data_IF_148881610471
#
_entry.id   IF_148881610471
#
_cell.length_a   1.000
_cell.length_b   1.000
_cell.length_c   1.000
_cell.angle_alpha   90.00
_cell.angle_beta   90.00
_cell.angle_gamma   90.00
#
_symmetry.space_group_name_H-M   'P 1'
#
loop_
_entity.id
_entity.type
_entity.pdbx_description
1 polymer ?
#
# COMPACT_ATOMS: atom_id res chain seq x y z
N UNK A 1 -12.47 20.61 4.78
CA UNK A 1 -12.78 20.83 6.41
C UNK A 1 -13.44 19.87 6.66
N UNK A 2 -14.00 19.40 6.08
CA UNK A 2 -14.93 17.72 6.57
C UNK A 2 -14.44 16.56 5.69
N UNK A 3 -14.49 15.65 6.61
CA UNK A 3 -14.02 14.68 5.63
C UNK A 3 -14.32 13.34 6.93
N UNK A 4 -14.36 12.29 5.72
CA UNK A 4 -14.95 10.75 6.82
C UNK A 4 -13.35 9.96 6.50
N UNK A 5 -12.93 9.60 8.02
CA UNK A 5 -11.04 8.76 7.65
C UNK A 5 -11.37 7.61 8.36
N UNK A 6 -10.86 6.61 8.37
CA UNK A 6 -10.84 5.31 9.01
C UNK A 6 -10.61 5.35 10.51
N UNK A 7 -10.94 5.23 11.26
CA UNK A 7 -10.94 5.76 12.39
C UNK A 7 -10.83 4.51 13.72
N UNK A 8 -10.29 3.20 12.52
CA UNK A 8 -10.10 1.58 13.58
C UNK A 8 -9.21 1.79 14.78
N UNK A 9 -8.15 2.46 15.07
CA UNK A 9 -7.67 2.19 16.23
C UNK A 9 -8.42 3.29 17.37
N UNK A 10 -9.08 4.72 16.83
CA UNK A 10 -9.13 5.85 17.88
C UNK A 10 -10.81 5.40 18.29
N UNK A 11 -11.37 4.60 17.55
CA UNK A 11 -12.67 3.90 17.70
C UNK A 11 -12.92 3.04 18.57
N UNK A 12 -11.91 2.35 19.56
CA UNK A 12 -11.69 1.43 20.37
C UNK A 12 -11.42 2.26 21.88
N UNK A 13 -10.38 2.85 21.31
CA UNK A 13 -11.05 4.29 22.35
C UNK A 13 -11.85 4.94 23.01
N UNK A 14 -12.75 5.07 21.80
CA UNK A 14 -14.12 5.12 22.47
C UNK A 14 -14.99 4.18 22.55
N UNK A 15 -14.95 3.43 23.28
CA UNK A 15 -15.53 1.76 23.95
C UNK A 15 -16.27 0.89 22.51
N UNK A 16 -15.06 1.22 22.06
CA UNK A 16 -15.15 0.24 20.31
C UNK A 16 -16.50 0.56 20.02
N UNK A 17 -16.85 1.68 19.46
CA UNK A 17 -17.73 1.89 18.24
C UNK A 17 -17.90 1.88 17.31
N UNK A 18 -18.63 1.59 16.10
CA UNK A 18 -18.49 1.63 14.76
C UNK A 18 -17.01 2.82 14.25
N UNK A 19 -16.48 2.35 12.93
CA UNK A 19 -15.50 3.44 12.68
C UNK A 19 -15.99 4.02 11.80
N UNK A 20 -15.85 4.98 11.67
CA UNK A 20 -16.42 6.71 10.95
C UNK A 20 -18.09 6.05 10.21
N UNK A 21 -18.39 5.73 9.19
CA UNK A 21 -19.69 5.65 8.57
C UNK A 21 -19.27 3.61 8.29
N UNK A 22 -18.54 2.73 8.68
CA UNK A 22 -18.39 1.53 8.44
C UNK A 22 -19.58 1.21 9.19
N UNK A 23 -20.10 -0.28 8.77
CA UNK A 23 -20.78 -1.07 9.63
C UNK A 23 -20.26 -1.47 10.11
N UNK A 24 -20.75 -2.28 11.81
CA UNK A 24 -20.37 -3.45 12.41
C UNK A 24 -20.17 -4.39 11.71
N UNK A 25 -18.24 -5.44 11.31
CA UNK A 25 -17.85 -6.17 10.95
C UNK A 25 -18.95 -7.26 11.59
N UNK A 26 -18.57 -7.14 12.83
CA UNK A 26 -18.85 -8.46 13.96
C UNK A 26 -18.79 -7.58 15.03
N UNK A 27 -20.23 -8.11 16.09
CA UNK A 27 -20.47 -7.80 17.13
C UNK A 27 -19.55 -8.06 18.43
N UNK A 28 -18.94 -9.07 18.14
CA UNK A 28 -18.23 -10.05 19.46
C UNK A 28 -17.31 -10.16 18.23
N UNK A 29 -15.95 -10.07 18.45
CA UNK A 29 -14.34 -10.59 18.11
C UNK A 29 -13.96 -10.58 19.27
N UNK A 30 -12.55 -11.55 18.53
CA UNK A 30 -10.65 -11.67 19.56
C UNK A 30 -10.08 -10.44 18.60
N UNK A 31 -9.57 -9.80 19.45
CA UNK A 31 -8.54 -8.81 19.20
C UNK A 31 -7.03 -9.28 19.85
N UNK A 32 -5.96 -9.47 19.01
CA UNK A 32 -4.56 -9.84 19.70
C UNK A 32 -3.70 -8.40 20.02
N UNK A 33 -3.67 -8.57 21.04
CA UNK A 33 -2.43 -6.94 21.53
C UNK A 33 -1.23 -7.79 21.97
N UNK A 34 -0.25 -6.30 21.65
CA UNK A 34 0.73 -6.62 21.91
C UNK A 34 1.41 -6.34 23.37
N UNK A 35 1.28 -7.05 24.03
CA UNK A 35 2.10 -6.42 25.43
C UNK A 35 3.35 -5.58 25.37
N UNK A 36 3.72 -5.08 26.29
CA UNK A 36 4.92 -4.08 26.72
C UNK A 36 6.62 -5.06 26.36
N UNK A 37 5.91 -5.98 26.89
CA UNK A 37 7.04 -7.15 27.48
C UNK A 37 7.04 -8.00 25.87
N UNK A 38 7.09 -7.61 25.15
CA UNK A 38 6.36 -8.76 23.73
C UNK A 38 5.61 -9.45 23.44
N UNK A 39 5.19 -10.20 24.62
CA UNK A 39 4.16 -11.36 24.23
C UNK A 39 2.94 -10.92 23.63
N UNK A 40 1.97 -11.71 23.39
CA UNK A 40 0.37 -11.25 22.95
C UNK A 40 -0.45 -11.88 23.77
N UNK A 41 -1.81 -10.54 23.81
CA UNK A 41 -2.91 -10.96 24.67
C UNK A 41 -3.98 -11.19 23.91
N UNK A 42 -4.78 -12.11 23.72
CA UNK A 42 -5.99 -11.85 23.33
C UNK A 42 -7.22 -11.72 23.89
N UNK A 43 -7.90 -10.60 23.54
CA UNK A 43 -9.12 -10.47 24.24
C UNK A 43 -10.10 -10.13 23.46
N UNK A 44 -11.37 -10.72 23.84
CA UNK A 44 -12.73 -10.46 23.44
C UNK A 44 -13.30 -8.89 23.61
N UNK A 45 -13.66 -8.42 22.36
CA UNK A 45 -13.99 -7.01 22.02
C UNK A 45 -15.53 -7.40 21.83
N UNK A 46 -16.48 -6.38 22.23
CA UNK A 46 -18.12 -6.11 21.73
C UNK A 46 -17.91 -5.10 21.28
N UNK A 47 -18.96 -4.43 20.23
CA UNK A 47 -19.39 -3.36 20.15
C UNK A 47 -20.38 -2.75 21.04
N UNK A 48 -19.78 -1.44 21.05
CA UNK A 48 -20.65 -0.56 21.82
C UNK A 48 -22.35 -0.40 22.24
N UNK A 49 -22.88 -0.14 20.65
CA UNK A 49 -24.30 -0.36 20.65
C UNK A 49 -24.79 -2.23 21.04
N UNK A 50 -24.58 -2.93 20.61
CA UNK A 50 -24.96 -4.44 20.81
C UNK A 50 -24.65 -4.40 22.51
N UNK A 51 -23.66 -3.74 23.22
CA UNK A 51 -23.33 -4.43 24.81
C UNK A 51 -24.34 -3.68 25.30
N UNK A 52 -25.01 -2.49 25.03
CA UNK A 52 -25.70 -1.14 25.62
C UNK A 52 -27.37 -2.35 25.50
N UNK A 53 -27.49 -2.39 23.72
CA UNK A 53 -29.00 -3.67 23.64
C UNK A 53 -28.97 -4.62 24.29
N UNK A 54 -27.90 -5.52 24.83
CA UNK A 54 -27.92 -6.46 25.39
C UNK A 54 -28.36 -6.13 26.79
N UNK A 55 -27.40 -5.32 27.35
CA UNK A 55 -27.42 -4.87 28.85
C UNK A 55 -29.45 -4.10 28.96
N UNK A 56 -30.10 -3.79 28.17
CA UNK A 56 -31.09 -3.36 28.00
C UNK A 56 -32.77 -4.49 28.19
N UNK A 57 -32.06 -5.48 27.47
CA UNK A 57 -33.15 -6.03 26.71
C UNK A 57 -32.78 -7.30 27.63
N UNK A 58 -31.59 -7.76 27.55
CA UNK A 58 -30.66 -9.48 28.11
C UNK A 58 -30.18 -9.88 26.79
N UNK A 59 -29.31 -11.12 27.32
CA UNK A 59 -28.31 -11.52 26.93
C UNK A 59 -29.19 -11.76 25.79
N UNK A 60 -30.48 -12.58 25.94
CA UNK A 60 -30.94 -13.78 24.82
C UNK A 60 -31.85 -13.00 23.98
N UNK A 61 -32.00 -11.80 24.15
CA UNK A 61 -32.91 -10.89 23.39
C UNK A 61 -32.76 -10.74 22.20
N UNK A 62 -33.90 -11.59 21.30
CA UNK A 62 -33.60 -11.13 19.75
C UNK A 62 -32.95 -9.53 19.42
N UNK A 63 -32.17 -9.65 17.93
CA UNK A 63 -31.62 -8.72 17.57
C UNK A 63 -32.52 -8.47 16.82
N UNK A 64 -32.90 -6.86 16.56
CA UNK A 64 -33.74 -5.81 15.45
C UNK A 64 -33.21 -6.01 13.79
N UNK A 65 -34.21 -6.41 13.32
CA UNK A 65 -33.53 -6.56 12.12
C UNK A 65 -32.78 -5.11 11.27
N UNK A 66 -32.53 -4.09 12.13
CA UNK A 66 -31.69 -3.23 11.59
C UNK A 66 -30.37 -3.35 12.13
N UNK A 67 -30.34 -4.28 13.55
CA UNK A 67 -29.19 -4.56 13.61
C UNK A 67 -28.87 -5.70 12.60
N UNK A 68 -27.84 -4.83 11.53
CA UNK A 68 -27.02 -5.46 10.38
C UNK A 68 -25.23 -5.17 10.68
N UNK A 69 -25.06 -6.68 10.00
CA UNK A 69 -23.45 -6.23 9.83
C UNK A 69 -22.80 -6.25 8.51
N UNK A 70 -21.55 -5.74 8.41
CA UNK A 70 -21.21 -5.79 7.14
C UNK A 70 -21.12 -6.84 6.06
N UNK A 71 -21.64 -7.82 6.34
CA UNK A 71 -21.99 -9.04 4.84
C UNK A 71 -23.19 -9.04 4.80
N UNK A 72 -24.33 -8.69 5.62
CA UNK A 72 -25.35 -8.38 5.42
C UNK A 72 -25.76 -7.59 4.53
N UNK A 73 -25.34 -6.77 4.10
CA UNK A 73 -25.46 -5.90 3.50
C UNK A 73 -25.34 -5.80 1.87
N UNK A 74 -26.03 -5.06 0.95
CA UNK A 74 -25.49 -5.36 -0.29
C UNK A 74 -24.60 -4.76 -0.95
N UNK A 75 -23.94 -4.44 -2.15
CA UNK A 75 -22.94 -3.32 -2.53
C UNK A 75 -23.79 -2.02 -2.81
N UNK A 76 -24.86 -2.07 -3.22
CA UNK A 76 -25.95 -0.84 -3.24
C UNK A 76 -26.00 -0.52 -1.77
N UNK A 77 -26.16 -0.69 -0.80
CA UNK A 77 -26.32 -0.23 0.42
C UNK A 77 -25.04 0.33 0.94
N UNK A 78 -24.46 -0.03 1.20
CA UNK A 78 -23.33 0.58 1.65
C UNK A 78 -22.71 2.00 0.38
N UNK A 79 -23.20 1.50 -0.80
CA UNK A 79 -22.90 2.93 -1.18
C UNK A 79 -23.92 4.14 -1.00
N UNK A 80 -25.18 3.61 -0.99
CA UNK A 80 -26.40 4.46 -0.54
C UNK A 80 -25.25 5.53 0.68
N UNK A 81 -25.09 4.85 1.68
CA UNK A 81 -24.51 6.01 2.84
C UNK A 81 -23.82 6.27 2.75
N UNK A 82 -22.69 6.22 1.58
CA UNK A 82 -21.52 6.85 1.18
C UNK A 82 -22.23 8.03 0.47
N UNK A 83 -22.79 8.27 -0.49
CA UNK A 83 -23.46 8.72 -1.37
C UNK A 83 -24.47 9.58 -0.47
N UNK A 84 -25.69 9.96 0.43
CA UNK A 84 -26.10 10.45 1.34
C UNK A 84 -24.68 11.02 2.67
N UNK A 85 -23.94 10.45 3.08
CA UNK A 85 -23.21 11.65 3.99
C UNK A 85 -22.46 12.26 3.02
N UNK A 86 -21.81 12.12 1.40
CA UNK A 86 -20.68 12.73 0.52
C UNK A 86 -21.14 14.20 0.51
N UNK A 87 -22.66 14.76 0.18
CA UNK A 87 -22.98 15.94 0.01
C UNK A 87 -22.48 16.84 1.38
N UNK A 88 -22.14 16.33 2.40
CA UNK A 88 -22.12 17.50 3.55
C UNK A 88 -20.25 17.15 3.54
N UNK A 89 -19.24 16.49 2.87
CA UNK A 89 -18.46 16.53 3.08
C UNK A 89 -17.54 17.07 1.75
N UNK A 90 -16.17 17.99 2.53
CA UNK A 90 -15.63 18.59 1.14
C UNK A 90 -14.81 18.08 0.85
N UNK A 91 -14.04 17.07 2.02
CA UNK A 91 -12.87 16.53 1.32
C UNK A 91 -13.17 14.74 0.40
N UNK A 92 -12.98 14.18 1.44
CA UNK A 92 -13.76 12.69 0.61
C UNK A 92 -13.61 11.99 1.95
N UNK A 93 -14.06 10.58 1.58
CA UNK A 93 -14.71 9.19 2.58
C UNK A 93 -14.39 8.61 2.38
N UNK A 94 -13.46 8.34 3.67
CA UNK A 94 -13.07 6.51 3.39
C UNK A 94 -13.85 5.44 4.15
N UNK A 95 -14.30 4.63 2.97
CA UNK A 95 -15.60 3.69 3.03
C UNK A 95 -15.50 2.44 2.84
N UNK A 96 -15.47 1.70 2.51
CA UNK A 96 -15.30 0.01 2.22
C UNK A 96 -16.07 -0.48 1.37
N UNK A 97 -16.60 -0.33 0.57
CA UNK A 97 -18.16 -1.43 0.13
C UNK A 97 -18.10 -3.03 0.06
N UNK A 98 -18.22 -3.84 0.84
CA UNK A 98 -18.06 -5.17 1.11
C UNK A 98 -19.00 -5.48 -0.59
N UNK A 99 -17.70 -6.43 -1.01
CA UNK A 99 -18.41 -7.20 -2.30
C UNK A 99 -18.52 -8.69 -2.30
N UNK A 100 -19.96 -9.23 -2.49
CA UNK A 100 -19.83 -10.86 -1.99
C UNK A 100 -18.65 -11.72 -3.21
N UNK A 101 -18.46 -12.61 -2.75
CA UNK A 101 -17.13 -13.10 -3.64
C UNK A 101 -17.54 -13.78 -4.70
N UNK A 102 -18.47 -14.22 -4.92
CA UNK A 102 -19.00 -14.46 -6.28
C UNK A 102 -19.83 -13.87 -7.13
N UNK A 103 -19.97 -12.24 -6.76
CA UNK A 103 -20.15 -11.20 -7.20
C UNK A 103 -19.68 -11.52 -9.07
N UNK A 104 -20.57 -11.08 -10.11
CA UNK A 104 -19.88 -11.28 -11.75
C UNK A 104 -19.47 -9.82 -11.83
N UNK A 105 -18.69 -9.86 -12.90
CA UNK A 105 -18.09 -8.76 -13.71
C UNK A 105 -18.95 -7.63 -13.93
N UNK A 106 -19.95 -7.21 -14.44
CA UNK A 106 -20.88 -6.52 -14.85
C UNK A 106 -21.17 -6.05 -13.56
N UNK A 107 -21.60 -6.78 -12.51
CA UNK A 107 -22.69 -6.33 -11.17
C UNK A 107 -21.47 -5.68 -10.14
N UNK A 108 -20.09 -6.18 -10.51
CA UNK A 108 -19.27 -5.20 -9.89
C UNK A 108 -18.72 -4.24 -10.23
N UNK A 109 -18.83 -4.03 -11.70
CA UNK A 109 -19.05 -2.75 -12.72
C UNK A 109 -19.52 -1.64 -12.01
N UNK A 110 -20.70 -2.12 -12.12
CA UNK A 110 -21.92 -1.23 -11.79
C UNK A 110 -21.66 -0.28 -11.01
N UNK A 111 -21.39 -1.38 -9.20
CA UNK A 111 -20.99 -0.43 -8.24
C UNK A 111 -19.81 1.08 -8.78
N UNK A 112 -18.80 0.85 -9.38
CA UNK A 112 -18.52 2.24 -9.56
C UNK A 112 -19.26 3.60 -10.68
N UNK A 113 -19.88 2.13 -11.99
CA UNK A 113 -20.49 3.42 -12.06
C UNK A 113 -21.78 4.36 -11.38
N UNK A 114 -22.41 3.48 -10.33
CA UNK A 114 -23.55 3.91 -9.57
C UNK A 114 -22.53 4.75 -8.26
N UNK A 115 -21.32 4.41 -7.98
CA UNK A 115 -20.88 6.16 -7.31
C UNK A 115 -20.57 6.71 -7.94
N UNK A 116 -20.13 6.55 -9.10
CA UNK A 116 -19.98 7.92 -9.82
C UNK A 116 -21.36 8.74 -10.46
N UNK A 117 -22.42 8.11 -10.50
CA UNK A 117 -23.82 8.80 -10.81
C UNK A 117 -24.61 9.59 -9.33
N UNK A 118 -23.92 9.01 -8.31
CA UNK A 118 -24.51 9.31 -6.65
C UNK A 118 -23.41 10.41 -6.30
N UNK A 119 -22.55 10.60 -6.94
CA UNK A 119 -21.62 12.01 -6.94
C UNK A 119 -20.42 11.70 -5.69
N UNK A 120 -20.04 10.62 -5.76
CA UNK A 120 -19.38 10.22 -4.58
C UNK A 120 -17.80 10.43 -5.17
N UNK A 121 -17.21 10.74 -4.11
CA UNK A 121 -15.51 11.41 -5.03
C UNK A 121 -14.86 10.40 -5.06
N UNK A 122 -14.64 8.84 -4.74
CA UNK A 122 -14.03 7.99 -4.12
C UNK A 122 -14.77 6.60 -4.17
N UNK A 123 -14.43 5.28 -4.81
CA UNK A 123 -15.18 4.39 -4.14
C UNK A 123 -14.05 3.33 -4.38
N UNK A 124 -13.92 2.57 -2.54
CA UNK A 124 -13.47 1.08 -2.66
C UNK A 124 -13.77 -0.30 -2.21
N UNK A 125 -14.09 -0.71 -3.07
CA UNK A 125 -14.32 -2.33 -2.89
C UNK A 125 -13.69 -3.38 -1.97
N UNK A 126 -14.39 -3.93 -1.30
CA UNK A 126 -13.31 -5.64 -1.31
C UNK A 126 -14.49 -6.47 -1.49
N UNK A 127 -13.71 -7.11 -1.95
CA UNK A 127 -14.18 -8.68 -2.45
C UNK A 127 -13.09 -9.73 -1.77
N UNK A 128 -13.80 -10.61 -1.09
CA UNK A 128 -13.01 -11.57 -0.44
C UNK A 128 -12.78 -12.23 -0.97
N UNK A 129 -11.36 -13.02 -0.82
CA UNK A 129 -10.85 -14.44 -1.46
C UNK A 129 -9.86 -15.39 -0.46
N UNK A 130 -10.00 -16.35 -1.17
CA UNK A 130 -8.82 -17.49 -0.61
C UNK A 130 -7.52 -16.60 -0.33
N UNK A 131 -7.24 -15.93 -0.71
CA UNK A 131 -5.01 -15.14 -0.34
C UNK A 131 -5.80 -14.29 0.73
N UNK A 132 -6.57 -12.96 0.37
CA UNK A 132 -6.85 -11.96 1.06
C UNK A 132 -7.26 -11.59 2.44
N UNK A 133 -7.88 -13.23 2.52
CA UNK A 133 -8.58 -13.66 4.45
C UNK A 133 -9.21 -12.88 4.90
N UNK A 134 -10.52 -13.01 5.87
CA UNK A 134 -10.69 -11.86 6.44
C UNK A 134 -9.98 -11.56 7.50
N UNK A 135 -9.68 -10.08 7.85
CA UNK A 135 -8.44 -9.49 8.43
C UNK A 135 -8.89 -9.29 10.34
N UNK A 136 -10.18 -9.68 9.84
CA UNK A 136 -10.79 -10.39 11.75
C UNK A 136 -11.92 -11.72 11.57
N UNK A 137 -11.05 -12.49 12.29
CA UNK A 137 -11.11 -13.70 12.44
C UNK A 137 -12.59 -13.84 13.59
N UNK A 138 -13.89 -14.36 12.77
CA UNK A 138 -14.77 -14.79 13.86
C UNK A 138 -14.77 -16.29 13.85
N UNK A 139 -13.77 -16.77 14.87
CA UNK A 139 -14.11 -18.54 14.85
C UNK A 139 -15.50 -18.83 15.63
N UNK A 140 -15.79 -19.71 14.55
CA UNK A 140 -17.08 -20.75 15.33
C UNK A 140 -16.37 -22.07 16.32
N UNK A 141 -17.16 -22.74 17.19
CA UNK A 141 -16.65 -23.39 18.51
C UNK A 141 -15.46 -23.75 18.20
N UNK A 142 -14.29 -24.43 18.97
CA UNK A 142 -13.27 -24.91 18.94
C UNK A 142 -13.60 -26.77 19.36
N UNK A 143 -12.63 -27.24 18.21
CA UNK A 143 -12.53 -28.98 18.80
C UNK A 143 -10.94 -28.54 19.86
N UNK A 144 -10.70 -29.30 21.46
CA UNK A 144 -9.99 -28.94 22.15
C UNK A 144 -8.85 -30.08 21.84
N UNK A 145 -7.63 -29.17 22.16
CA UNK A 145 -6.43 -29.33 22.09
C UNK A 145 -5.84 -28.94 23.58
N UNK A 146 -4.77 -29.56 24.22
CA UNK A 146 -4.18 -29.34 25.53
C UNK A 146 -3.02 -28.72 25.66
N UNK A 147 -2.81 -27.97 26.78
CA UNK A 147 -1.69 -26.98 26.71
C UNK A 147 -0.30 -27.28 26.83
N UNK A 148 0.33 -26.02 26.50
CA UNK A 148 1.39 -25.63 27.50
C UNK A 148 3.42 -26.35 26.82
N UNK A 149 4.25 -25.45 26.33
CA UNK A 149 5.09 -24.95 25.84
C UNK A 149 6.56 -25.87 27.22
N UNK A 150 7.77 -25.93 26.34
CA UNK A 150 8.62 -24.73 26.38
C UNK A 150 9.92 -24.96 24.89
N UNK A 151 10.13 -23.66 25.16
CA UNK A 151 10.88 -22.79 24.12
C UNK A 151 12.30 -23.54 24.20
N UNK A 152 13.13 -23.43 23.18
CA UNK A 152 14.84 -22.89 22.63
C UNK A 152 15.47 -24.66 22.30
N UNK A 153 16.00 -24.17 21.13
CA UNK A 153 17.70 -24.65 20.92
C UNK A 153 17.74 -25.75 19.65
N UNK A 154 19.02 -24.91 19.10
CA UNK A 154 19.11 -25.46 17.62
C UNK A 154 19.59 -26.78 18.09
N UNK A 155 19.47 -27.75 16.72
CA UNK A 155 20.09 -28.96 16.47
C UNK A 155 19.04 -29.84 15.17
N UNK A 156 20.50 -29.61 14.09
CA UNK A 156 20.01 -30.47 12.73
C UNK A 156 19.25 -31.23 12.28
N UNK A 157 18.99 -31.07 11.01
CA UNK A 157 18.80 -32.71 9.95
C UNK A 157 17.39 -33.06 9.67
N UNK A 158 17.09 -32.85 8.29
CA UNK A 158 16.22 -33.76 7.46
C UNK A 158 15.43 -34.51 8.20
N UNK A 159 13.69 -34.45 7.38
CA UNK A 159 12.77 -35.19 6.40
C UNK A 159 11.41 -34.72 6.85
N UNK A 160 11.10 -34.81 5.27
CA UNK A 160 9.86 -35.40 5.45
C UNK A 160 8.40 -34.65 5.46
N UNK A 161 8.10 -34.12 4.23
CA UNK A 161 6.75 -33.43 4.18
C UNK A 161 5.50 -33.66 5.16
N UNK A 162 4.79 -32.36 5.32
CA UNK A 162 3.26 -32.17 4.89
C UNK A 162 2.83 -32.06 6.11
N UNK A 163 2.19 -30.80 6.70
CA UNK A 163 0.74 -30.22 6.85
C UNK A 163 0.33 -28.81 7.48
N UNK A 164 0.12 -28.03 6.34
CA UNK A 164 -0.42 -27.42 6.39
C UNK A 164 -0.91 -26.45 4.93
N UNK A 165 -2.19 -26.19 4.52
CA UNK A 165 -2.54 -26.09 3.26
C UNK A 165 -2.34 -25.19 2.67
N UNK A 166 -0.86 -24.18 2.99
CA UNK A 166 -0.42 -23.43 2.14
C UNK A 166 0.30 -23.65 0.88
N UNK A 167 -0.99 -23.33 -0.40
CA UNK A 167 0.14 -23.99 -1.64
C UNK A 167 0.66 -22.27 -1.89
N UNK A 168 2.05 -22.44 -1.55
CA UNK A 168 3.32 -21.51 -1.99
C UNK A 168 3.31 -22.08 -3.63
N UNK A 169 3.12 -20.74 -4.67
CA UNK A 169 3.47 -20.51 -5.78
C UNK A 169 4.55 -20.52 -6.19
N UNK A 170 5.46 -19.76 -5.20
CA UNK A 170 6.99 -20.39 -4.79
C UNK A 170 7.39 -20.64 -3.65
N UNK A 171 8.31 -21.06 -3.14
CA UNK A 171 8.92 -21.15 -1.52
C UNK A 171 9.63 -20.37 -1.52
N UNK A 172 9.91 -20.14 -0.26
CA UNK A 172 10.55 -18.65 0.21
C UNK A 172 12.49 -19.32 -0.06
N UNK A 173 12.95 -18.70 -0.89
CA UNK A 173 14.13 -18.91 -0.72
C UNK A 173 15.09 -19.08 0.05
N UNK A 174 15.39 -20.53 0.48
CA UNK A 174 16.51 -20.45 1.99
C UNK A 174 17.79 -19.23 1.80
N UNK A 175 18.07 -18.64 3.14
CA UNK A 175 19.02 -17.56 2.84
C UNK A 175 20.31 -18.77 3.18
N UNK A 176 21.41 -17.96 2.18
CA UNK A 176 22.72 -18.52 2.60
C UNK A 176 23.18 -18.32 3.69
N UNK A 177 24.37 -18.51 4.26
CA UNK A 177 25.13 -17.56 5.58
C UNK A 177 26.06 -16.86 4.46
N UNK A 178 26.26 -16.85 3.67
CA UNK A 178 27.10 -15.10 3.08
C UNK A 178 26.33 -15.17 1.92
N UNK A 179 26.05 -13.34 1.62
CA UNK A 179 25.82 -13.17 0.23
C UNK A 179 26.53 -11.91 -0.33
N UNK A 180 26.40 -12.17 -1.89
CA UNK A 180 27.54 -11.02 -2.28
C UNK A 180 26.22 -9.50 -2.60
N UNK A 181 27.03 -8.73 -2.82
CA UNK A 181 25.76 -7.11 -2.49
C UNK A 181 26.86 -5.91 -3.44
N UNK A 182 26.22 -5.09 -3.62
CA UNK A 182 26.82 -4.01 -3.72
C UNK A 182 25.99 -2.40 -2.85
N UNK A 183 26.71 -1.92 -2.30
CA UNK A 183 26.04 -0.23 -1.88
C UNK A 183 26.33 0.45 -2.49
N UNK A 184 25.23 1.26 -2.52
CA UNK A 184 24.46 2.70 -3.65
C UNK A 184 24.69 3.96 -2.57
N UNK A 185 24.90 4.88 -3.14
CA UNK A 185 25.06 6.61 -2.26
C UNK A 185 23.97 7.24 -3.21
N UNK A 186 22.77 7.42 -2.58
CA UNK A 186 22.07 8.63 -3.37
C UNK A 186 22.03 10.10 -1.72
N UNK A 187 22.25 11.32 -2.36
CA UNK A 187 21.69 12.37 -1.92
C UNK A 187 20.67 12.88 -2.28
N UNK A 188 19.77 12.83 -1.14
CA UNK A 188 18.41 13.77 -1.77
C UNK A 188 18.84 14.95 -1.62
N UNK A 189 18.30 16.48 -2.48
CA UNK A 189 18.07 17.62 -2.36
C UNK A 189 18.21 18.40 -0.92
N UNK A 190 16.47 17.42 -0.49
CA UNK A 190 16.74 17.84 0.40
C UNK A 190 16.64 17.55 2.23
N UNK A 191 18.22 16.39 2.14
CA UNK A 191 18.51 15.60 2.82
C UNK A 191 20.12 16.05 3.35
N UNK A 192 19.84 16.79 4.99
CA UNK A 192 21.39 16.87 5.43
C UNK A 192 22.12 15.49 5.48
N UNK A 193 21.67 14.15 4.80
CA UNK A 193 22.03 13.34 5.22
C UNK A 193 21.84 11.84 3.94
N UNK A 194 22.97 11.38 3.29
CA UNK A 194 22.87 10.74 2.45
C UNK A 194 22.38 9.54 2.85
N UNK A 195 21.45 8.39 1.75
CA UNK A 195 21.17 6.93 1.84
C UNK A 195 21.82 6.15 1.20
N UNK A 196 22.08 5.11 1.60
CA UNK A 196 22.90 3.80 1.24
C UNK A 196 21.79 2.82 1.64
N UNK A 197 21.98 2.46 0.29
CA UNK A 197 21.27 1.03 -0.26
C UNK A 197 22.06 0.37 -0.74
N UNK A 198 21.57 -0.91 -0.22
CA UNK A 198 22.89 -2.06 -0.02
C UNK A 198 21.53 -3.26 -0.62
N UNK A 199 22.24 -3.81 -1.76
CA UNK A 199 21.32 -4.88 -2.23
C UNK A 199 22.37 -6.05 -2.14
N UNK A 200 21.93 -7.15 -2.04
CA UNK A 200 22.28 -8.76 -1.89
C UNK A 200 21.39 -9.31 -2.39
N UNK A 201 23.13 -10.30 -3.50
CA UNK A 201 22.21 -10.59 -4.52
C UNK A 201 22.15 -12.57 -3.98
N UNK A 202 21.63 -13.26 -4.48
CA UNK A 202 21.90 -14.84 -4.67
C UNK A 202 21.79 -15.50 -6.26
N UNK A 203 23.21 -16.67 -6.30
CA UNK A 203 22.95 -16.86 -7.56
C UNK A 203 21.79 -18.37 -7.54
N UNK A 204 20.96 -18.63 -8.76
CA UNK A 204 19.96 -19.35 -8.39
C UNK A 204 19.20 -19.94 -10.03
N UNK A 205 19.36 -20.74 -10.24
CA UNK A 205 19.12 -21.57 -11.65
C UNK A 205 20.35 -20.78 -12.96
N UNK A 206 21.39 -20.64 -11.96
CA UNK A 206 22.33 -20.12 -12.69
C UNK A 206 22.18 -18.61 -13.46
N UNK A 207 21.40 -17.59 -12.17
CA UNK A 207 21.23 -16.29 -12.36
C UNK A 207 21.74 -15.54 -11.24
N UNK A 208 22.20 -14.65 -11.51
CA UNK A 208 22.14 -14.14 -10.25
C UNK A 208 20.51 -12.70 -10.01
N UNK A 209 20.14 -12.98 -9.22
CA UNK A 209 18.85 -12.20 -8.82
C UNK A 209 19.30 -11.17 -7.01
N UNK A 210 18.58 -10.66 -7.09
CA UNK A 210 18.60 -9.79 -6.17
C UNK A 210 17.96 -10.88 -5.18
N UNK A 211 17.97 -10.27 -3.87
CA UNK A 211 17.75 -11.52 -2.59
C UNK A 211 17.31 -10.44 -1.40
N UNK A 212 18.17 -9.56 -1.12
CA UNK A 212 17.38 -8.36 0.46
C UNK A 212 18.31 -7.31 -0.16
N UNK A 213 17.18 -6.34 0.42
CA UNK A 213 17.95 -4.88 0.21
C UNK A 213 17.74 -4.44 1.71
N UNK A 214 18.97 -3.23 1.65
CA UNK A 214 18.26 -2.74 3.25
C UNK A 214 19.16 -1.52 2.92
N UNK A 215 18.04 -0.46 3.38
CA UNK A 215 18.05 1.27 3.22
C UNK A 215 18.46 1.87 4.34
N UNK A 216 19.66 2.56 4.62
CA UNK A 216 20.07 3.17 5.70
C UNK A 216 20.75 4.81 6.00
N UNK A 217 20.14 5.76 6.90
CA UNK A 217 20.45 7.21 6.61
C UNK A 217 20.06 7.30 7.73
N UNK A 218 21.21 8.44 8.28
CA UNK A 218 21.41 8.80 9.21
C UNK A 218 20.33 9.59 10.22
N UNK A 219 19.21 9.94 8.72
CA UNK A 219 18.31 10.97 8.89
C UNK A 219 17.16 10.43 9.52
N UNK A 220 16.53 10.44 11.00
CA UNK A 220 15.80 10.19 11.62
C UNK A 220 14.57 10.63 11.74
N UNK A 221 14.15 11.28 10.97
CA UNK A 221 12.79 11.83 10.11
C UNK A 221 12.15 10.53 9.07
N UNK A 222 12.82 9.79 8.79
CA UNK A 222 12.64 8.74 8.11
C UNK A 222 12.55 6.81 8.21
N UNK A 223 13.31 7.01 9.53
CA UNK A 223 13.62 6.09 10.27
C UNK A 223 12.68 4.91 10.37
N UNK A 224 11.52 4.80 10.87
CA UNK A 224 10.24 4.21 10.93
C UNK A 224 9.62 3.57 9.57
N UNK A 225 9.49 4.24 8.09
CA UNK A 225 9.16 3.95 6.95
C UNK A 225 10.62 3.15 6.14
N UNK A 226 11.78 3.97 6.85
CA UNK A 226 13.06 3.33 5.46
C UNK A 226 13.14 1.17 6.09
N UNK A 227 12.90 1.50 7.95
CA UNK A 227 12.75 0.13 8.73
C UNK A 227 11.77 -0.76 7.49
N UNK A 228 10.69 -0.50 7.68
CA UNK A 228 9.44 -0.96 6.94
C UNK A 228 9.53 -1.53 5.35
N UNK A 229 9.87 -0.15 4.87
CA UNK A 229 10.14 -0.12 3.32
C UNK A 229 11.68 -1.45 3.02
N UNK A 230 12.38 -1.13 3.47
CA UNK A 230 13.80 -2.63 4.03
C UNK A 230 13.36 -3.89 3.93
N UNK A 231 12.47 -3.88 5.14
CA UNK A 231 11.69 -4.93 5.19
C UNK A 231 10.64 -5.68 4.19
N UNK A 232 9.82 -4.94 3.47
CA UNK A 232 8.51 -5.32 2.91
C UNK A 232 9.77 -5.68 1.35
N UNK A 233 10.48 -4.92 1.07
CA UNK A 233 11.25 -5.29 -0.84
C UNK A 233 11.97 -6.36 -0.12
N UNK A 234 12.73 -6.52 1.31
CA UNK A 234 13.48 -8.09 1.19
C UNK A 234 12.60 -9.22 0.83
N UNK A 235 11.28 -9.33 1.85
CA UNK A 235 10.34 -10.17 1.78
C UNK A 235 9.74 -10.50 0.48
N UNK A 236 9.59 -9.91 -0.58
CA UNK A 236 9.38 -9.81 -1.63
C UNK A 236 10.31 -10.20 -2.51
N UNK A 237 11.57 -9.81 -2.41
CA UNK A 237 13.03 -10.60 -2.73
C UNK A 237 13.37 -12.08 -2.53
N UNK A 238 12.98 -11.95 -1.60
CA UNK A 238 12.80 -13.66 -1.22
C UNK A 238 11.79 -14.67 -1.40
N UNK A 239 10.81 -14.13 -2.32
CA UNK A 239 9.96 -15.33 -2.98
C UNK A 239 10.68 -14.82 -4.25
N UNK A 240 10.37 -16.85 -4.60
CA UNK A 240 10.65 -16.58 -6.19
C UNK A 240 9.81 -15.82 -7.21
N UNK A 241 9.96 -16.18 -8.44
CA UNK A 241 9.43 -15.46 -9.53
C UNK A 241 9.99 -13.88 -10.20
N UNK A 242 9.23 -13.33 -10.88
CA UNK A 242 9.67 -12.22 -11.44
C UNK A 242 9.71 -10.96 -10.38
N UNK A 243 10.73 -10.21 -9.72
CA UNK A 243 10.58 -9.21 -8.58
C UNK A 243 11.00 -7.95 -9.68
N UNK A 244 10.92 -7.74 -10.81
CA UNK A 244 10.91 -6.74 -11.81
C UNK A 244 9.70 -5.65 -11.42
N UNK A 245 8.47 -5.86 -11.00
CA UNK A 245 7.98 -4.97 -11.08
C UNK A 245 7.86 -3.95 -9.91
N UNK A 246 8.94 -4.42 -8.60
CA UNK A 246 8.98 -3.75 -7.43
C UNK A 246 9.86 -2.48 -8.05
N UNK A 247 10.27 -2.44 -9.14
CA UNK A 247 11.21 -1.01 -9.75
C UNK A 247 10.01 -0.34 -10.54
N UNK A 248 9.30 -1.12 -10.79
CA UNK A 248 8.07 -0.21 -11.70
C UNK A 248 7.25 0.41 -10.54
N UNK A 249 6.97 -0.35 -9.46
CA UNK A 249 5.74 0.66 -8.38
C UNK A 249 6.80 1.62 -7.79
N UNK A 250 8.23 1.24 -7.44
CA UNK A 250 8.38 2.10 -6.65
C UNK A 250 8.50 3.50 -7.40
N UNK A 251 9.25 3.74 -9.12
CA UNK A 251 8.95 4.30 -9.95
C UNK A 251 7.43 5.22 -9.84
N UNK A 252 6.85 4.53 -9.84
CA UNK A 252 5.61 5.18 -9.88
C UNK A 252 5.09 5.94 -8.77
N UNK A 253 5.69 6.16 -7.70
CA UNK A 253 5.59 6.74 -6.21
C UNK A 253 5.79 8.18 -6.79
N UNK A 254 5.04 9.50 -6.50
CA UNK A 254 5.05 10.83 -6.29
C UNK A 254 5.03 11.40 -4.95
N UNK A 255 5.77 12.20 -4.49
CA UNK A 255 6.10 13.19 -3.52
C UNK A 255 5.01 14.63 -3.60
N UNK A 256 4.05 14.48 -2.71
CA UNK A 256 3.09 15.67 -3.28
C UNK A 256 3.52 16.97 -3.12
N UNK A 257 4.91 17.15 -2.24
CA UNK A 257 5.75 18.32 -2.45
C UNK A 257 6.66 18.50 -3.31
N UNK A 258 6.67 17.47 -4.70
CA UNK A 258 7.09 17.51 -6.04
C UNK A 258 8.33 16.81 -5.93
N UNK A 259 8.89 16.36 -7.00
CA UNK A 259 10.14 16.20 -7.49
C UNK A 259 12.00 16.37 -7.53
N UNK A 260 12.88 16.13 -7.61
CA UNK A 260 13.67 16.84 -7.72
C UNK A 260 14.68 16.54 -9.05
N UNK A 261 15.29 17.50 -9.84
CA UNK A 261 16.47 16.87 -10.85
C UNK A 261 17.27 16.03 -10.43
N UNK A 262 17.97 15.21 -10.76
CA UNK A 262 19.16 14.61 -11.00
C UNK A 262 19.80 14.26 -11.63
N UNK A 263 20.86 14.57 -11.77
CA UNK A 263 21.97 14.40 -13.07
C UNK A 263 21.38 14.16 -14.48
N UNK A 264 20.51 15.19 -14.59
CA UNK A 264 19.92 15.47 -15.64
C UNK A 264 18.03 14.84 -15.87
N UNK A 265 17.59 13.81 -15.26
CA UNK A 265 16.38 13.39 -15.39
C UNK A 265 15.81 13.72 -13.85
N UNK A 266 14.44 14.30 -13.97
CA UNK A 266 13.51 14.43 -12.96
C UNK A 266 13.27 13.59 -12.77
N UNK A 267 13.24 13.35 -11.29
CA UNK A 267 12.91 12.36 -10.26
C UNK A 267 11.32 12.35 -9.38
N UNK A 268 10.62 11.86 -9.23
CA UNK A 268 9.17 12.53 -8.64
C UNK A 268 9.30 12.21 -6.96
N UNK A 269 10.10 11.70 -6.83
CA UNK A 269 9.90 11.20 -5.35
C UNK A 269 11.46 10.41 -4.84
N UNK A 270 11.50 10.48 -3.27
CA UNK A 270 12.71 9.56 -2.83
C UNK A 270 12.70 8.09 -3.15
N UNK A 271 11.19 7.46 -3.31
CA UNK A 271 10.96 6.21 -3.29
C UNK A 271 11.16 5.68 -5.04
N UNK A 272 11.08 6.69 -5.69
CA UNK A 272 11.65 6.79 -7.32
C UNK A 272 12.58 6.87 -7.29
N UNK A 273 13.55 7.62 -6.77
CA UNK A 273 15.04 7.45 -6.73
C UNK A 273 15.40 5.90 -6.21
N UNK A 274 15.03 5.50 -4.91
CA UNK A 274 15.31 4.15 -5.01
C UNK A 274 15.02 3.03 -5.54
N UNK A 275 13.45 2.82 -6.25
CA UNK A 275 13.56 1.98 -7.42
C UNK A 275 14.42 2.15 -8.81
N UNK A 276 14.80 3.44 -9.19
CA UNK A 276 16.03 3.96 -10.01
C UNK A 276 17.60 3.02 -9.35
N UNK A 277 17.75 3.14 -8.50
CA UNK A 277 18.73 2.07 -7.90
C UNK A 277 18.62 0.49 -8.06
N UNK A 278 17.34 -0.05 -7.21
CA UNK A 278 17.21 -0.79 -7.76
C UNK A 278 17.16 -1.62 -9.33
N UNK A 279 16.65 -0.54 -10.34
CA UNK A 279 16.59 -0.86 -11.47
C UNK A 279 17.86 -1.29 -11.82
N UNK A 280 18.67 -0.11 -11.65
CA UNK A 280 19.85 -0.08 -12.51
C UNK A 280 21.19 -1.48 -11.72
N UNK A 281 20.52 -1.74 -9.90
CA UNK A 281 21.71 -3.39 -10.00
C UNK A 281 21.07 -4.25 -10.30
N UNK A 282 19.47 -4.47 -10.73
CA UNK A 282 18.87 -5.31 -11.76
C UNK A 282 19.83 -5.84 -12.70
N UNK A 283 19.63 -4.31 -13.61
CA UNK A 283 20.47 -4.57 -14.87
C UNK A 283 21.74 -4.90 -14.86
N UNK A 284 22.58 -4.55 -13.61
CA UNK A 284 23.96 -4.78 -13.75
C UNK A 284 24.16 -5.98 -13.90
N UNK A 285 23.62 -7.07 -12.77
CA UNK A 285 23.20 -8.19 -12.31
C UNK A 285 22.98 -9.29 -13.64
N UNK A 286 22.49 -8.68 -14.62
CA UNK A 286 21.29 -9.25 -15.59
C UNK A 286 19.99 -9.81 -14.99
N UNK A 287 19.32 -9.72 -14.31
CA UNK A 287 18.19 -9.81 -13.63
C UNK A 287 17.20 -9.02 -14.87
N UNK A 288 17.21 -7.86 -15.41
CA UNK A 288 16.30 -7.43 -15.96
C UNK A 288 17.48 -6.65 -17.42
N UNK A 289 16.54 -6.74 -18.50
CA UNK A 289 17.22 -6.39 -20.11
C UNK A 289 17.07 -4.49 -19.60
N UNK A 290 18.37 -3.95 -19.96
CA UNK A 290 18.34 -2.47 -20.17
C UNK A 290 17.05 -1.75 -20.38
N UNK A 291 16.26 -0.66 -20.60
CA UNK A 291 15.52 -0.13 -21.17
C UNK A 291 16.18 1.02 -22.47
N UNK A 292 17.36 0.72 -22.53
CA UNK A 292 18.08 1.51 -23.82
C UNK A 292 17.91 0.49 -25.51
N UNK A 293 17.68 -0.80 -24.97
CA UNK A 293 17.28 -1.42 -25.70
C UNK A 293 15.65 -0.77 -26.75
N UNK A 294 14.84 -0.09 -26.25
CA UNK A 294 13.55 -0.02 -26.04
C UNK A 294 13.52 1.56 -26.73
N UNK A 295 14.36 1.98 -26.37
CA UNK A 295 14.57 3.68 -26.90
C UNK A 295 14.40 3.71 -28.71
N UNK A 296 15.22 2.65 -29.22
CA UNK A 296 15.39 2.77 -30.89
C UNK A 296 13.94 2.75 -31.39
N UNK A 297 13.01 1.86 -30.41
CA UNK A 297 11.36 1.80 -30.62
C UNK A 297 10.88 3.31 -30.53
N UNK A 298 10.95 3.99 -29.74
CA UNK A 298 10.55 5.30 -29.49
C UNK A 298 11.15 6.55 -30.56
N UNK A 299 12.39 6.13 -30.72
CA UNK A 299 12.83 7.34 -31.96
C UNK A 299 12.03 7.15 -33.24
N UNK A 300 11.98 5.67 -33.77
CA UNK A 300 11.84 5.08 -34.81
C UNK A 300 9.86 5.96 -34.68
N UNK A 301 8.80 6.20 -33.33
CA UNK A 301 7.63 6.35 -33.57
C UNK A 301 7.82 8.12 -33.84
N UNK A 302 9.10 8.97 -33.15
CA UNK A 302 9.27 10.08 -33.10
C UNK A 302 9.56 10.64 -34.89
N UNK A 303 10.65 9.62 -35.22
CA UNK A 303 10.55 10.18 -36.57
C UNK A 303 9.45 10.19 -37.42
N UNK A 304 8.48 9.55 -37.36
CA UNK A 304 7.28 9.37 -37.70
C UNK A 304 6.31 10.83 -37.74
N UNK A 305 6.67 11.17 -36.52
CA UNK A 305 5.60 12.39 -36.15
C UNK A 305 6.11 13.43 -36.57
N UNK A 306 6.99 13.82 -37.26
CA UNK A 306 7.75 15.13 -38.44
C UNK A 306 7.32 15.84 -37.32
N UNK A 307 8.16 16.86 -36.14
CA UNK A 307 8.23 17.86 -35.94
C UNK A 307 9.59 18.44 -35.42
N UNK A 308 10.50 18.76 -36.58
CA UNK A 308 11.21 19.64 -36.76
C UNK A 308 10.97 20.97 -36.29
N UNK A 309 11.60 21.94 -35.49
CA UNK A 309 11.85 23.26 -35.62
C UNK A 309 12.70 23.66 -34.06
N UNK A 310 13.85 23.70 -33.88
CA UNK A 310 14.19 24.85 -32.75
C UNK A 310 13.29 26.14 -32.59
N UNK A 311 13.38 25.93 -31.52
CA UNK A 311 12.84 27.47 -30.49
C UNK A 311 13.61 27.94 -29.19
N UNK A 312 14.53 28.47 -29.29
CA UNK A 312 14.92 28.81 -28.13
C UNK A 312 13.70 29.59 -27.47
N UNK A 313 13.52 29.12 -26.57
CA UNK A 313 12.33 29.26 -25.94
C UNK A 313 12.69 29.80 -23.94
N UNK A 314 12.91 30.81 -23.77
CA UNK A 314 12.80 31.02 -22.38
C UNK A 314 12.77 29.91 -21.40
N UNK A 315 13.43 29.92 -20.59
CA UNK A 315 12.99 28.53 -19.49
C UNK A 315 12.27 29.60 -18.76
N UNK A 316 10.91 28.84 -18.74
CA UNK A 316 9.71 28.96 -17.56
C UNK A 316 10.00 28.10 -17.02
N UNK A 317 9.79 28.57 -15.41
CA UNK A 317 10.12 27.38 -14.58
C UNK A 317 8.82 26.28 -14.72
N UNK A 318 9.13 24.89 -13.80
CA UNK A 318 8.17 24.29 -14.41
C UNK A 318 7.18 24.29 -12.84
N UNK A 319 5.83 23.80 -13.53
CA UNK A 319 4.73 23.91 -12.32
C UNK A 319 4.74 22.65 -11.81
N UNK A 320 4.66 23.05 -10.22
CA UNK A 320 4.74 21.71 -9.22
C UNK A 320 3.27 21.21 -9.40
N UNK A 321 2.33 21.71 -9.95
CA UNK A 321 0.74 20.87 -9.95
C UNK A 321 0.85 20.01 -11.26
N UNK A 322 1.43 20.35 -12.63
CA UNK A 322 1.16 19.43 -13.73
C UNK A 322 2.51 19.09 -14.43
N UNK A 323 3.93 19.91 -13.68
CA UNK A 323 5.08 19.40 -14.21
C UNK A 323 5.40 20.39 -15.83
N UNK A 324 4.18 21.28 -16.42
CA UNK A 324 4.88 21.71 -17.59
C UNK A 324 5.61 23.79 -16.95
N UNK A 325 6.58 23.35 -18.45
CA UNK A 325 7.28 24.81 -17.67
C UNK A 325 6.35 26.03 -18.38
N UNK A 326 5.88 25.89 -17.37
CA UNK A 326 4.44 27.26 -18.12
C UNK A 326 4.52 27.99 -16.51
N UNK A 327 5.00 28.12 -15.70
CA UNK A 327 5.09 29.00 -14.40
C UNK A 327 5.61 30.38 -14.34
N UNK A 328 4.78 31.05 -14.27
CA UNK A 328 4.69 32.57 -14.20
C UNK A 328 4.59 33.66 -12.77
N UNK A 329 5.95 34.21 -12.47
CA UNK A 329 5.78 34.74 -11.62
C UNK A 329 5.15 36.63 -12.07
N UNK A 330 3.88 37.22 -11.44
CA UNK A 330 3.29 38.30 -11.56
C UNK A 330 2.36 38.58 -10.17
N UNK A 331 3.07 40.05 -9.71
CA UNK A 331 2.40 40.59 -8.85
C UNK A 331 2.97 39.67 -7.21
N UNK A 332 3.57 38.82 -7.32
CA UNK A 332 3.69 38.40 -5.95
C UNK A 332 3.29 36.61 -6.13
N UNK A 333 2.57 36.54 -7.14
CA UNK A 333 2.00 35.44 -7.19
C UNK A 333 3.03 34.63 -8.14
N UNK A 334 3.19 33.08 -8.14
CA UNK A 334 3.10 32.10 -9.20
C UNK A 334 2.40 31.38 -9.97
N UNK A 335 1.60 31.64 -11.28
CA UNK A 335 0.84 31.32 -11.52
C UNK A 335 1.04 30.49 -12.73
N UNK A 336 0.27 28.65 -13.19
CA UNK A 336 0.60 28.54 -14.18
C UNK A 336 0.04 28.47 -15.50
N UNK A 337 0.77 28.71 -16.58
CA UNK A 337 -0.25 29.05 -18.03
C UNK A 337 -1.02 27.88 -18.45
N UNK A 338 -0.71 26.61 -18.27
CA UNK A 338 -0.94 25.15 -18.56
C UNK A 338 -1.99 24.35 -17.54
N UNK A 339 -2.19 25.06 -16.55
CA UNK A 339 -3.08 24.60 -15.36
C UNK A 339 -3.60 25.50 -14.39
N UNK A 340 -4.39 25.22 -13.78
CA UNK A 340 -4.82 26.31 -12.23
C UNK A 340 -4.26 26.40 -11.18
N UNK A 341 -2.65 26.24 -11.67
CA UNK A 341 -2.15 26.26 -10.36
C UNK A 341 -1.90 27.73 -9.89
N UNK A 342 -1.99 28.30 -8.65
CA UNK A 342 -1.90 29.61 -8.27
C UNK A 342 -1.24 29.57 -6.75
N UNK A 343 -0.09 30.13 -6.58
CA UNK A 343 0.60 30.23 -5.36
C UNK A 343 1.03 31.69 -4.89
N UNK A 344 0.36 32.57 -4.29
CA UNK A 344 0.96 33.76 -3.88
C UNK A 344 2.36 34.05 -2.63
N UNK A 345 3.05 34.38 -2.38
CA UNK A 345 3.90 34.79 -1.58
C UNK A 345 4.86 36.04 -1.25
#
# INVERSE_FOLDING_TARGET
VTSIAPTGTISLLADNVSSGLEPVFSYTYRRRILLPDGSHEDQTVSDYAYRCYRAKFGEGSALPDYFVNAMDLTPAAHLAIQAAAQDYIDSSISKTINCPEDIGFEAFQTVYSEAYDAGCKGCTTYRPNEITGTVLSVEADPPQVPAAAPSMAAGSTHSGTVDDGVVYMTEPLDRPGVLQGQTYKVRWPDSDHAIYITINDVMQDGRRRPFEIFINSKNMEHFAWTVALTRMISAVFRRGGDVSFVVEELKAVFDPRGGHWMKGKYIPSLLAAIGGVIERHMIQIGFITSTADNDLADEAVRAVAGDDAARDTMKLRPCPKCGAPALIRSEGCDSCVSCDYSRCG
#
